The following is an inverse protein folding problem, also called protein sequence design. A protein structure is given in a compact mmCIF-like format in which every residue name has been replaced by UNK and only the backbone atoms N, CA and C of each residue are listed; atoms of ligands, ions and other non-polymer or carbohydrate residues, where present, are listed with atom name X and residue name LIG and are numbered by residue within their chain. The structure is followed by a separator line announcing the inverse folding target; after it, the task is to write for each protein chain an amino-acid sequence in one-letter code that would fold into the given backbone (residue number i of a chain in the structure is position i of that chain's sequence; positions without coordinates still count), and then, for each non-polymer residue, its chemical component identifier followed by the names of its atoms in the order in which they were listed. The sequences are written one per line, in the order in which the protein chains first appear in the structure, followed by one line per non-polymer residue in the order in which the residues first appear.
data_IF_610960848784
#
_entry.id   IF_610960848784
#
_cell.length_a   1.000
_cell.length_b   1.000
_cell.length_c   1.000
_cell.angle_alpha   90.00
_cell.angle_beta   90.00
_cell.angle_gamma   90.00
#
_symmetry.space_group_name_H-M   'P 1'
#
loop_
_entity.id
_entity.type
_entity.pdbx_description
1 polymer ?
#
# COMPACT_ATOMS: atom_id res chain seq x y z
N UNK A 1 -10.09 2.65 3.18
CA UNK A 1 -9.48 3.83 2.58
C UNK A 1 -9.82 3.54 1.04
N UNK A 2 -9.30 2.59 -0.04
CA UNK A 2 -9.73 2.17 -1.06
C UNK A 2 -10.93 1.55 -1.66
N UNK A 3 -11.77 2.16 -2.90
CA UNK A 3 -13.24 1.30 -2.86
C UNK A 3 -13.14 1.55 -4.69
N UNK A 4 -12.78 0.13 -5.61
CA UNK A 4 -13.00 0.55 -6.90
C UNK A 4 -15.06 -0.38 -6.60
N UNK A 5 -15.64 0.65 -7.58
CA UNK A 5 -17.15 0.26 -8.07
C UNK A 5 -16.98 0.24 -9.25
N UNK A 6 -17.13 -1.13 -10.08
CA UNK A 6 -17.43 -1.41 -11.81
C UNK A 6 -16.80 -0.50 -12.45
N UNK A 7 -15.71 -0.30 -12.31
CA UNK A 7 -14.94 0.77 -12.84
C UNK A 7 -14.47 0.05 -13.80
N UNK A 8 -14.62 1.24 -15.28
CA UNK A 8 -14.44 1.17 -16.40
C UNK A 8 -13.66 2.12 -17.36
N UNK A 9 -12.32 2.14 -17.86
CA UNK A 9 -11.38 3.01 -18.34
C UNK A 9 -11.18 2.78 -19.90
N UNK A 10 -11.62 3.21 -20.83
CA UNK A 10 -11.43 3.61 -22.30
C UNK A 10 -10.80 4.24 -22.28
N UNK A 11 -9.66 4.36 -22.97
CA UNK A 11 -8.70 5.13 -23.95
C UNK A 11 -9.32 6.17 -25.31
N UNK A 12 -8.72 7.08 -25.17
CA UNK A 12 -9.32 7.55 -26.49
C UNK A 12 -9.09 6.32 -27.81
N UNK A 13 -7.75 6.15 -27.99
CA UNK A 13 -7.59 5.28 -29.05
C UNK A 13 -8.21 3.90 -29.01
N UNK A 14 -9.27 4.04 -28.37
CA UNK A 14 -10.41 2.76 -28.13
C UNK A 14 -9.77 1.53 -27.50
N UNK A 15 -8.68 1.72 -26.57
CA UNK A 15 -8.26 0.58 -25.97
C UNK A 15 -9.14 0.59 -24.64
N UNK A 16 -9.89 -0.57 -24.26
CA UNK A 16 -10.18 -0.87 -22.72
C UNK A 16 -9.35 -1.47 -22.06
N UNK A 17 -8.88 -0.45 -21.26
CA UNK A 17 -7.85 -1.00 -19.97
C UNK A 17 -8.53 -1.22 -18.52
N UNK A 18 -9.15 -1.06 -18.39
CA UNK A 18 -10.27 -1.45 -17.55
C UNK A 18 -11.72 -1.81 -18.07
N UNK A 19 -12.32 -3.04 -17.57
CA UNK A 19 -13.29 -3.47 -17.70
C UNK A 19 -14.07 -3.66 -16.67
N UNK A 20 -14.90 -3.10 -15.42
CA UNK A 20 -15.60 -3.58 -14.53
C UNK A 20 -14.94 -4.24 -13.49
N UNK A 21 -13.97 -3.31 -13.14
CA UNK A 21 -13.01 -3.70 -11.63
C UNK A 21 -14.00 -3.18 -10.79
N UNK A 22 -13.76 -4.14 -9.66
CA UNK A 22 -14.62 -3.74 -8.40
C UNK A 22 -13.54 -4.51 -7.65
N UNK A 23 -13.31 -3.81 -6.16
CA UNK A 23 -12.01 -4.26 -5.12
C UNK A 23 -12.27 -3.33 -3.59
N UNK A 24 -12.11 -3.53 -2.52
CA UNK A 24 -11.90 -2.81 -1.81
C UNK A 24 -10.20 -3.29 -0.95
N UNK A 25 -9.75 -2.02 -0.81
CA UNK A 25 -8.22 -2.39 0.32
C UNK A 25 -8.64 -1.51 1.52
N UNK A 26 -8.31 -1.86 2.48
CA UNK A 26 -8.80 -1.48 3.76
C UNK A 26 -7.19 -0.73 4.35
N UNK A 27 -7.55 0.04 5.45
CA UNK A 27 -6.41 0.83 5.92
C UNK A 27 -5.36 0.16 6.49
N UNK A 28 -4.26 0.53 6.41
CA UNK A 28 -2.64 -0.22 6.93
C UNK A 28 -2.72 -1.40 5.92
N UNK A 29 -3.88 -1.88 5.01
CA UNK A 29 -3.09 -3.49 4.50
C UNK A 29 -2.25 -3.06 2.78
N UNK A 30 -1.61 -4.55 2.98
CA UNK A 30 -0.23 -4.44 2.33
C UNK A 30 -0.53 -4.92 1.17
N UNK A 31 -0.87 -4.83 -0.37
CA UNK A 31 -1.85 -5.70 -1.40
C UNK A 31 -0.69 -5.33 -2.35
N UNK A 32 -0.79 -6.65 -3.35
CA UNK A 32 0.07 -6.79 -4.61
C UNK A 32 -0.75 -6.70 -5.48
N UNK A 33 -0.36 -5.73 -6.24
CA UNK A 33 -1.04 -5.85 -7.83
C UNK A 33 -0.47 -6.28 -8.90
N UNK A 34 -0.76 -7.54 -9.65
CA UNK A 34 0.11 -8.76 -10.33
C UNK A 34 -0.55 -8.33 -11.85
N UNK A 35 -0.35 -8.58 -12.77
CA UNK A 35 -0.69 -9.13 -14.32
C UNK A 35 0.51 -8.94 -15.26
N UNK A 36 0.34 -9.39 -16.58
CA UNK A 36 0.89 -9.09 -17.92
C UNK A 36 1.56 -7.87 -17.89
N UNK A 37 2.29 -7.70 -18.97
CA UNK A 37 2.83 -5.97 -18.95
C UNK A 37 0.96 -5.87 -20.44
N UNK A 38 0.88 -4.29 -20.06
CA UNK A 38 -0.99 -4.02 -20.78
C UNK A 38 -1.88 -4.72 -20.30
N UNK A 39 -2.37 -5.28 -18.64
CA UNK A 39 -3.17 -5.81 -18.41
C UNK A 39 -4.68 -4.46 -17.89
N UNK A 40 -3.57 -3.74 -17.70
CA UNK A 40 -4.44 -2.46 -16.95
C UNK A 40 -3.96 -1.70 -15.19
N UNK A 41 -2.64 -2.93 -14.58
CA UNK A 41 -2.14 -2.02 -13.48
C UNK A 41 -2.01 -1.02 -13.45
N UNK A 42 -1.42 -0.10 -14.20
CA UNK A 42 -0.40 1.42 -14.60
C UNK A 42 -2.04 2.37 -14.64
N UNK A 43 -2.86 1.74 -15.48
CA UNK A 43 -3.83 2.46 -15.66
C UNK A 43 -4.94 2.56 -14.13
N UNK A 44 -4.90 1.53 -13.76
CA UNK A 44 -5.38 1.39 -12.18
C UNK A 44 -5.04 2.16 -11.14
N UNK A 45 -3.48 2.51 -11.16
CA UNK A 45 -2.44 3.38 -10.43
C UNK A 45 -3.24 4.66 -10.43
N UNK A 46 -3.60 5.19 -11.95
CA UNK A 46 -3.41 6.26 -12.72
C UNK A 46 -4.64 7.07 -12.21
N UNK A 47 -5.71 5.71 -12.05
CA UNK A 47 -6.91 5.55 -11.24
C UNK A 47 -7.31 6.32 -10.25
N UNK A 48 -5.92 5.59 -9.10
CA UNK A 48 -5.74 6.14 -7.58
C UNK A 48 -5.12 7.44 -8.01
N UNK A 49 -3.96 7.35 -8.36
CA UNK A 49 -3.42 9.01 -8.47
C UNK A 49 -4.12 10.07 -8.97
N UNK A 50 -5.59 10.04 -9.39
CA UNK A 50 -6.09 11.04 -10.31
C UNK A 50 -5.61 11.49 -11.63
N UNK A 51 -4.90 10.87 -12.19
CA UNK A 51 -3.78 10.97 -13.53
C UNK A 51 -5.44 10.87 -14.38
N UNK A 52 -5.77 9.47 -14.51
CA UNK A 52 -6.83 9.15 -15.30
C UNK A 52 -8.18 8.78 -14.60
N UNK A 53 -8.88 9.98 -14.99
CA UNK A 53 -10.84 9.49 -14.71
C UNK A 53 -10.98 8.44 -15.52
N UNK A 54 -11.97 7.10 -14.75
CA UNK A 54 -12.74 6.45 -15.19
C UNK A 54 -13.38 6.60 -15.97
N UNK A 55 -14.17 6.04 -17.53
CA UNK A 55 -15.16 6.34 -17.79
C UNK A 55 -16.01 5.81 -17.79
N UNK A 56 -16.34 5.07 -16.71
CA UNK A 56 -17.53 4.67 -16.04
C UNK A 56 -17.20 3.86 -14.60
N UNK A 57 -18.10 3.71 -13.71
CA UNK A 57 -17.92 3.36 -12.16
C UNK A 57 -17.01 4.42 -10.89
N UNK A 58 -17.24 4.08 -9.76
CA UNK A 58 -16.70 4.68 -8.89
C UNK A 58 -15.43 4.53 -7.98
N UNK A 59 -14.47 5.29 -7.65
CA UNK A 59 -13.35 5.04 -7.25
C UNK A 59 -13.37 6.22 -5.93
N UNK A 60 -12.96 5.47 -4.65
CA UNK A 60 -13.29 6.18 -3.93
C UNK A 60 -12.00 5.86 -2.59
N UNK A 61 -11.36 7.45 -2.11
CA UNK A 61 -10.36 6.98 -1.32
C UNK A 61 -10.92 7.76 -0.18
N UNK A 62 -10.34 7.48 1.06
CA UNK A 62 -11.44 7.20 2.04
C UNK A 62 -13.02 7.54 2.36
N UNK A 63 -13.20 8.80 2.20
CA UNK A 63 -14.49 8.96 2.61
C UNK A 63 -14.96 9.74 1.18
N UNK A 64 -14.10 10.26 -0.06
CA UNK A 64 -14.00 10.90 -0.97
C UNK A 64 -13.89 10.00 -2.21
N UNK A 65 -15.04 10.38 -3.16
CA UNK A 65 -14.85 10.16 -4.89
C UNK A 65 -13.91 10.85 -5.27
N UNK A 66 -13.10 10.26 -5.52
CA UNK A 66 -12.08 11.05 -6.26
C UNK A 66 -12.52 10.95 -7.93
N UNK A 67 -13.30 10.21 -8.28
CA UNK A 67 -13.92 9.90 -9.48
C UNK A 67 -14.48 10.90 -10.35
N UNK A 68 -15.08 12.07 -9.53
CA UNK A 68 -16.16 12.81 -9.44
C UNK A 68 -15.52 14.52 -8.89
N UNK A 69 -14.39 14.03 -7.74
CA UNK A 69 -13.66 15.13 -7.00
C UNK A 69 -13.32 16.39 -8.42
N UNK A 70 -13.91 17.47 -7.19
CA UNK A 70 -12.95 19.02 -7.89
C UNK A 70 -11.82 18.54 -8.42
N UNK A 71 -11.38 19.24 -9.71
CA UNK A 71 -9.84 19.45 -9.99
C UNK A 71 -8.78 20.13 -8.77
N UNK A 72 -9.52 21.31 -8.44
CA UNK A 72 -8.36 22.06 -7.34
C UNK A 72 -8.37 20.87 -5.87
N UNK A 73 -9.02 20.21 -5.88
CA UNK A 73 -8.62 19.43 -4.88
C UNK A 73 -7.90 17.95 -5.13
N UNK A 74 -7.55 17.86 -6.08
CA UNK A 74 -6.69 16.82 -6.63
C UNK A 74 -5.21 17.25 -5.94
N UNK A 75 -4.66 18.40 -5.52
CA UNK A 75 -3.67 18.62 -5.03
C UNK A 75 -3.69 17.94 -3.60
N UNK A 76 -4.20 18.12 -2.84
CA UNK A 76 -4.66 17.93 -1.89
C UNK A 76 -4.62 16.48 -1.48
N UNK A 77 -5.44 15.55 -2.18
CA UNK A 77 -5.42 14.11 -2.33
C UNK A 77 -4.00 13.58 -2.78
N UNK A 78 -3.34 14.30 -3.65
CA UNK A 78 -2.21 13.75 -4.23
C UNK A 78 -0.82 14.07 -3.05
N UNK A 79 -1.49 14.44 -1.64
CA UNK A 79 -0.50 15.01 -1.01
C UNK A 79 -0.76 13.79 0.48
N UNK A 80 -1.54 13.10 0.25
CA UNK A 80 -1.77 11.72 1.09
C UNK A 80 -0.96 10.57 0.46
N UNK A 81 -0.60 10.91 -1.19
CA UNK A 81 -0.06 9.71 -1.78
C UNK A 81 1.10 9.70 -1.75
N UNK A 82 2.24 9.23 -1.60
CA UNK A 82 3.65 8.37 -1.90
C UNK A 82 3.67 7.63 -2.71
N UNK A 83 4.73 8.29 -4.01
CA UNK A 83 4.68 7.77 -5.32
C UNK A 83 5.88 7.52 -5.47
N UNK A 84 6.83 6.14 -5.39
CA UNK A 84 7.44 5.27 -5.77
C UNK A 84 7.56 4.81 -7.50
N UNK A 85 8.53 5.03 -7.93
CA UNK A 85 8.37 4.77 -9.69
C UNK A 85 9.68 3.70 -9.41
N UNK A 86 9.49 3.08 -10.92
CA UNK A 86 10.91 2.19 -11.21
C UNK A 86 11.88 2.79 -11.81
N UNK A 87 11.27 3.86 -12.87
CA UNK A 87 12.86 4.77 -12.93
C UNK A 87 13.33 6.08 -11.69
N UNK A 88 13.05 5.83 -10.17
CA UNK A 88 13.48 6.42 -9.26
C UNK A 88 13.03 7.67 -9.55
N UNK A 89 12.83 8.66 -10.61
CA UNK A 89 12.26 10.15 -11.03
C UNK A 89 13.08 11.11 -9.54
N UNK A 90 14.25 11.00 -9.67
CA UNK A 90 15.12 11.64 -8.95
C UNK A 90 15.25 12.77 -9.84
N UNK A 91 15.62 14.33 -9.31
CA UNK A 91 16.02 15.53 -9.54
C UNK A 91 17.30 14.93 -9.76
N UNK A 92 18.26 15.57 -10.98
CA UNK A 92 19.05 15.09 -11.19
C UNK A 92 20.47 16.65 -10.82
N UNK A 93 20.12 17.12 -10.32
CA UNK A 93 20.28 18.88 -10.24
C UNK A 93 20.12 18.94 -8.65
N UNK A 94 19.17 18.08 -8.05
CA UNK A 94 19.42 18.14 -6.60
C UNK A 94 20.41 17.27 -5.72
N UNK A 95 20.88 17.72 -4.64
CA UNK A 95 21.11 16.43 -3.51
C UNK A 95 20.30 15.54 -3.00
N UNK A 96 20.91 14.29 -2.48
CA UNK A 96 19.59 13.49 -2.06
C UNK A 96 18.88 14.22 -0.46
N UNK A 97 19.63 14.96 0.14
CA UNK A 97 18.72 15.68 0.82
C UNK A 97 17.77 16.71 0.27
N UNK A 98 18.37 17.44 -0.62
CA UNK A 98 17.35 18.49 -1.50
C UNK A 98 16.01 17.42 -1.93
N UNK A 99 16.36 16.48 -2.58
CA UNK A 99 15.44 15.57 -3.70
C UNK A 99 14.51 15.25 -2.23
N UNK A 100 14.61 14.67 -1.31
CA UNK A 100 13.66 14.39 0.05
C UNK A 100 13.06 15.67 -0.05
N UNK A 101 13.35 16.64 0.62
CA UNK A 101 13.07 17.87 1.00
C UNK A 101 12.02 18.67 -0.23
N UNK A 102 12.19 18.65 -1.51
CA UNK A 102 11.38 18.91 -2.48
C UNK A 102 10.17 19.12 -2.48
N UNK A 103 9.21 17.71 -1.61
CA UNK A 103 7.81 18.22 -1.71
C UNK A 103 7.37 18.73 -0.62
N UNK A 104 8.30 18.76 0.45
CA UNK A 104 8.02 19.70 1.72
C UNK A 104 8.28 21.08 1.51
N UNK A 105 9.16 21.25 0.52
CA UNK A 105 8.98 22.85 0.19
C UNK A 105 8.05 23.76 -0.52
N UNK A 106 7.82 22.31 -1.61
CA UNK A 106 6.43 23.14 -2.31
C UNK A 106 5.16 23.44 -1.54
N UNK A 107 4.86 22.79 -0.41
CA UNK A 107 3.83 22.95 0.43
C UNK A 107 4.00 23.47 1.50
N UNK A 108 5.43 24.93 1.46
CA UNK A 108 5.27 25.39 2.40
C UNK A 108 5.83 25.30 3.53
N UNK A 109 6.30 23.71 4.18
CA UNK A 109 6.69 23.49 5.43
C UNK A 109 7.81 24.41 5.80
N UNK A 110 7.65 24.80 7.15
CA UNK A 110 8.34 25.61 7.71
C UNK A 110 10.05 24.63 7.85
N UNK A 111 10.86 25.63 7.29
CA UNK A 111 12.78 25.00 7.26
C UNK A 111 13.04 24.37 8.38
N UNK A 112 12.80 24.54 9.53
CA UNK A 112 13.21 24.00 10.85
C UNK A 112 12.44 23.05 10.93
N UNK A 113 11.00 22.62 10.72
CA UNK A 113 10.77 20.98 10.72
C UNK A 113 10.67 20.30 9.54
N UNK A 114 11.13 20.86 8.15
CA UNK A 114 11.54 20.08 6.85
C UNK A 114 13.22 19.98 7.12
N UNK A 115 14.04 20.57 8.14
CA UNK A 115 15.30 20.23 8.22
C UNK A 115 15.37 18.91 9.08
N UNK A 116 14.43 18.88 10.06
CA UNK A 116 14.27 17.21 10.72
C UNK A 116 13.59 16.61 10.70
N UNK A 117 12.47 16.59 9.88
CA UNK A 117 11.78 15.67 9.26
C UNK A 117 12.92 14.60 7.53
N UNK A 118 13.76 15.44 6.98
CA UNK A 118 14.97 14.73 5.99
C UNK A 118 15.56 14.43 6.56
N UNK A 119 16.32 14.83 7.84
CA UNK A 119 16.98 13.70 8.66
C UNK A 119 16.82 12.79 9.14
N UNK A 120 15.28 13.07 9.78
CA UNK A 120 14.45 11.30 10.04
C UNK A 120 14.60 10.38 9.08
N UNK A 121 14.17 10.74 7.51
CA UNK A 121 13.98 9.73 6.31
C UNK A 121 15.79 9.39 5.79
N UNK A 122 16.59 10.38 6.12
CA UNK A 122 17.88 10.06 5.73
C UNK A 122 18.40 9.09 7.13
N UNK A 123 18.25 9.04 8.44
CA UNK A 123 17.94 7.62 8.78
C UNK A 123 17.62 6.54 8.36
N UNK A 124 16.38 6.55 8.56
CA UNK A 124 15.13 5.60 8.06
C UNK A 124 15.86 5.08 6.65
N UNK A 125 16.27 5.65 5.67
CA UNK A 125 16.95 5.07 4.98
C UNK A 125 18.36 4.52 4.71
N UNK A 126 18.91 4.25 5.76
CA UNK A 126 20.26 4.79 5.91
C UNK A 126 21.62 5.21 4.55
N UNK A 127 20.98 6.47 4.46
CA UNK A 127 21.80 8.03 3.36
C UNK A 127 22.19 8.97 4.49
N UNK A 128 22.53 9.06 5.62
CA UNK A 128 22.84 9.76 6.29
C UNK A 128 24.32 10.48 5.90
N UNK A 129 25.11 9.73 5.36
CA UNK A 129 26.21 10.05 4.98
C UNK A 129 26.18 10.48 3.80
N UNK A 130 25.40 10.12 3.12
CA UNK A 130 24.64 10.52 1.02
C UNK A 130 23.96 11.50 1.64
N UNK A 131 23.89 12.42 1.99
CA UNK A 131 22.52 13.72 2.25
C UNK A 131 23.48 14.84 1.28
N UNK A 132 24.79 14.81 1.31
CA UNK A 132 25.50 15.46 -0.30
C UNK A 132 25.49 15.50 -1.13
N UNK A 133 25.43 14.35 -1.68
CA UNK A 133 25.47 13.56 -3.13
C UNK A 133 24.33 13.51 -3.85
N UNK A 134 24.50 13.62 -5.15
CA UNK A 134 23.79 13.76 -6.31
C UNK A 134 23.29 11.87 -6.78
N UNK A 135 22.32 12.29 -7.30
CA UNK A 135 21.50 11.18 -8.26
C UNK A 135 22.64 10.45 -8.44
N UNK A 136 23.24 11.05 -9.70
CA UNK A 136 24.44 9.91 -10.75
C UNK A 136 25.67 9.66 -9.67
N UNK A 137 25.91 10.12 -8.19
CA UNK A 137 26.45 8.84 -7.37
C UNK A 137 26.42 7.87 -6.50
N UNK A 138 25.09 7.63 -6.97
CA UNK A 138 24.39 6.76 -6.31
C UNK A 138 23.79 5.58 -7.11
N UNK A 139 24.02 4.42 -6.40
CA UNK A 139 23.76 3.30 -6.38
C UNK A 139 22.25 2.93 -6.97
N UNK A 140 21.81 2.42 -7.68
CA UNK A 140 20.35 2.31 -8.09
C UNK A 140 19.69 2.08 -6.92
N UNK A 141 20.02 0.89 -5.84
CA UNK A 141 19.41 0.48 -4.71
C UNK A 141 19.07 1.63 -4.08
N UNK A 142 20.35 2.85 -3.38
CA UNK A 142 20.24 4.18 -3.31
C UNK A 142 19.09 4.77 -3.50
N UNK A 143 19.25 4.97 -4.94
CA UNK A 143 18.23 5.74 -5.84
C UNK A 143 16.78 5.48 -5.19
N UNK A 144 16.60 4.23 -5.27
CA UNK A 144 14.92 3.78 -4.62
C UNK A 144 15.12 3.86 -3.04
N UNK A 145 15.99 4.10 -2.66
CA UNK A 145 16.01 4.62 -0.89
C UNK A 145 15.71 5.83 -0.99
N UNK A 146 16.34 6.68 -1.94
CA UNK A 146 15.95 8.15 -1.84
C UNK A 146 14.66 8.23 -2.75
N UNK A 147 13.77 7.68 -3.14
CA UNK A 147 12.39 7.86 -3.53
C UNK A 147 11.81 7.12 -2.84
N UNK A 148 11.87 6.46 -2.10
CA UNK A 148 11.05 5.60 -0.90
C UNK A 148 11.04 6.89 0.06
N UNK A 149 12.36 7.49 0.63
CA UNK A 149 12.00 8.64 1.71
C UNK A 149 11.46 9.83 1.29
N UNK A 150 12.04 10.27 -0.15
CA UNK A 150 10.49 11.19 -0.47
C UNK A 150 9.90 11.13 -1.16
N UNK A 151 8.94 9.78 -0.94
CA UNK A 151 7.67 9.34 -1.17
C UNK A 151 6.84 9.76 -0.08
N UNK A 152 7.98 9.21 1.37
CA UNK A 152 7.36 9.37 2.89
C UNK A 152 7.67 10.33 3.93
N UNK A 153 8.19 11.24 3.16
CA UNK A 153 8.36 12.60 3.57
C UNK A 153 7.30 13.79 4.04
N UNK A 154 5.98 13.07 3.57
CA UNK A 154 5.05 14.05 4.06
C UNK A 154 3.79 13.12 4.60
N UNK A 155 4.31 11.88 5.57
CA UNK A 155 3.49 11.12 5.67
C UNK A 155 2.32 10.66 4.85
N UNK A 156 2.32 10.26 3.93
CA UNK A 156 1.35 9.39 3.33
C UNK A 156 0.54 8.71 3.68
N UNK A 157 -0.96 8.53 3.81
CA UNK A 157 -1.52 7.45 4.05
C UNK A 157 -1.51 6.24 3.84
N UNK A 158 -1.18 6.88 1.75
CA UNK A 158 -1.38 5.81 1.38
C UNK A 158 0.53 5.49 -0.14
N UNK A 159 0.62 4.44 0.34
CA UNK A 159 2.01 4.66 -0.95
C UNK A 159 1.50 3.53 -2.17
N UNK A 160 1.98 4.14 -3.28
CA UNK A 160 1.59 3.43 -4.37
C UNK A 160 3.06 3.36 -5.00
N UNK A 161 3.36 2.03 -5.53
CA UNK A 161 4.97 1.66 -5.84
C UNK A 161 4.57 1.11 -7.52
N UNK A 162 5.16 1.47 -8.15
CA UNK A 162 4.94 0.73 -9.64
C UNK A 162 6.38 0.15 -9.66
N UNK A 163 6.86 -1.34 -9.91
CA UNK A 163 7.77 -1.87 -10.00
C UNK A 163 9.01 -1.28 -9.23
N UNK A 164 8.98 -1.13 -7.89
CA UNK A 164 9.50 -0.38 -6.92
C UNK A 164 11.51 -1.72 -6.70
N UNK A 165 11.29 -3.06 -7.16
CA UNK A 165 12.46 -3.64 -7.38
C UNK A 165 12.97 -4.19 -8.77
N UNK A 166 12.57 -3.34 -10.25
CA UNK A 166 12.42 -4.10 -11.12
C UNK A 166 13.51 -3.72 -11.46
N UNK A 167 14.51 -2.53 -11.10
CA UNK A 167 16.12 -2.14 -11.55
C UNK A 167 16.64 -3.04 -11.02
N UNK A 168 16.62 -3.51 -9.82
CA UNK A 168 17.88 -3.82 -8.81
C UNK A 168 18.19 -5.27 -8.64
N UNK A 169 18.83 -5.69 -8.41
CA UNK A 169 19.85 -7.12 -7.93
C UNK A 169 18.57 -7.61 -6.47
N UNK A 170 18.12 -9.22 -6.50
CA UNK A 170 17.87 -9.75 -5.27
C UNK A 170 17.90 -8.78 -4.27
N UNK A 171 19.35 -9.08 -3.73
CA UNK A 171 19.48 -8.69 -2.33
C UNK A 171 18.95 -7.24 -2.05
N UNK A 172 19.06 -6.25 -2.73
CA UNK A 172 19.08 -5.06 -2.79
C UNK A 172 17.44 -4.98 -2.81
N UNK A 173 16.78 -6.09 -3.49
CA UNK A 173 15.39 -6.19 -3.68
C UNK A 173 15.07 -6.33 -2.38
N UNK A 174 15.27 -7.37 -1.68
CA UNK A 174 14.84 -7.93 -0.41
C UNK A 174 14.80 -6.59 0.62
N UNK A 175 16.53 -5.84 0.43
CA UNK A 175 15.62 -4.93 1.87
C UNK A 175 15.00 -3.93 1.61
N UNK A 176 14.28 -3.31 -0.06
CA UNK A 176 13.84 -2.57 0.08
C UNK A 176 12.17 -2.91 0.17
N UNK A 177 12.20 -4.00 0.06
CA UNK A 177 11.01 -5.02 0.33
C UNK A 177 10.60 -5.15 2.12
N UNK A 178 11.73 -5.35 2.47
CA UNK A 178 11.80 -5.28 3.98
C UNK A 178 11.34 -3.64 4.58
N UNK A 179 11.77 -2.93 3.93
CA UNK A 179 11.42 -1.26 3.93
C UNK A 179 9.79 -1.50 3.88
N UNK A 180 9.74 -1.43 3.16
CA UNK A 180 7.99 -0.91 2.64
C UNK A 180 7.05 -2.13 3.48
N UNK A 181 7.34 -3.32 4.07
CA UNK A 181 6.89 -4.33 4.76
C UNK A 181 7.18 -3.38 6.33
N UNK A 182 7.96 -2.52 6.71
CA UNK A 182 8.03 -1.98 7.92
C UNK A 182 7.34 -1.11 7.78
N UNK A 183 7.18 0.07 6.78
CA UNK A 183 6.83 1.08 6.04
C UNK A 183 4.92 0.82 6.66
N UNK A 184 3.93 -0.81 6.30
CA UNK A 184 3.22 -0.63 6.19
C UNK A 184 2.73 -0.98 7.83
N UNK A 185 3.80 -1.92 8.74
CA UNK A 185 3.36 -2.36 9.81
C UNK A 185 3.45 -1.10 10.59
N UNK A 186 3.92 -0.03 10.52
CA UNK A 186 3.32 1.45 11.01
C UNK A 186 1.84 1.92 10.60
N UNK A 187 1.07 0.80 9.70
CA UNK A 187 -0.32 1.49 9.32
C UNK A 187 -0.16 2.51 8.04
N UNK A 188 0.88 2.33 7.28
CA UNK A 188 0.47 3.07 6.12
C UNK A 188 -0.03 1.84 5.23
N UNK A 189 -0.89 2.04 4.07
CA UNK A 189 -1.45 1.19 3.55
C UNK A 189 -0.31 1.47 2.48
N UNK A 190 0.30 0.13 1.80
CA UNK A 190 1.21 0.23 0.39
C UNK A 190 0.56 -0.73 -0.98
N UNK A 191 0.67 -0.09 -1.35
CA UNK A 191 0.21 -1.03 -3.28
C UNK A 191 1.56 -1.40 -3.41
N UNK A 192 2.19 -2.29 -4.28
CA UNK A 192 2.67 -2.83 -4.99
C UNK A 192 2.44 -3.30 -6.23
N UNK A 193 2.64 -2.38 -7.47
CA UNK A 193 2.47 -2.86 -8.41
C UNK A 193 3.70 -3.74 -9.18
N UNK A 194 3.57 -5.19 -9.70
CA UNK A 194 4.71 -6.03 -10.17
C UNK A 194 4.00 -6.76 -11.17
N UNK A 195 5.10 -7.34 -11.54
CA UNK A 195 5.11 -8.56 -12.63
C UNK A 195 5.55 -9.52 -11.66
N UNK A 196 6.52 -9.20 -10.99
CA UNK A 196 7.45 -10.64 -10.18
C UNK A 196 6.51 -11.28 -9.48
N UNK A 197 6.50 -12.09 -9.70
CA UNK A 197 5.64 -14.03 -9.40
C UNK A 197 6.50 -14.46 -7.79
N UNK A 198 7.65 -13.91 -7.71
CA UNK A 198 8.95 -14.64 -7.14
C UNK A 198 8.65 -14.17 -5.35
N UNK A 199 8.88 -12.80 -5.89
CA UNK A 199 8.54 -11.76 -5.00
C UNK A 199 7.25 -11.84 -3.88
N UNK A 200 6.23 -11.61 -5.08
CA UNK A 200 4.70 -11.84 -4.32
C UNK A 200 4.70 -13.39 -3.21
N UNK A 201 5.15 -14.28 -4.34
CA UNK A 201 5.14 -15.81 -3.36
C UNK A 201 5.69 -15.70 -2.07
N UNK A 202 6.72 -14.97 -1.75
CA UNK A 202 7.53 -14.65 -0.41
C UNK A 202 6.83 -14.14 0.51
N UNK A 203 6.66 -13.12 0.20
CA UNK A 203 5.43 -12.71 1.12
C UNK A 203 4.51 -12.70 1.24
N UNK A 204 3.96 -13.25 0.61
CA UNK A 204 2.44 -14.15 1.24
C UNK A 204 1.27 -12.85 1.71
N UNK A 205 1.00 -11.39 1.22
CA UNK A 205 0.27 -10.85 1.30
C UNK A 205 -1.03 -10.74 0.34
N UNK A 206 -1.70 -9.88 0.46
CA UNK A 206 -2.62 -10.04 -0.56
C UNK A 206 -2.56 -9.58 -2.24
N UNK A 207 -3.31 -10.24 -2.74
CA UNK A 207 -3.03 -10.61 -4.15
C UNK A 207 -4.03 -10.19 -5.02
N UNK A 208 -3.85 -9.02 -5.78
CA UNK A 208 -5.27 -9.00 -6.71
C UNK A 208 -4.62 -8.88 -8.02
N UNK A 209 -4.78 -10.13 -8.88
CA UNK A 209 -4.34 -10.27 -10.33
C UNK A 209 -5.51 -10.00 -11.15
N UNK A 210 -4.51 -8.70 -11.94
CA UNK A 210 -5.51 -8.21 -13.48
C UNK A 210 -5.19 -9.00 -14.60
N UNK A 211 -6.44 -9.06 -15.52
CA UNK A 211 -5.70 -9.57 -16.94
C UNK A 211 -6.77 -8.93 -17.92
N UNK A 212 -6.39 -8.67 -18.96
CA UNK A 212 -7.07 -8.02 -20.13
C UNK A 212 -7.88 -6.56 -19.59
N UNK A 213 -7.86 -6.21 -18.50
CA UNK A 213 -8.48 -5.33 -17.71
C UNK A 213 -9.56 -5.95 -16.34
N UNK A 214 -9.82 -6.88 -15.99
CA UNK A 214 -10.52 -7.67 -15.16
C UNK A 214 -9.56 -8.31 -13.99
N UNK A 215 -10.40 -8.05 -12.91
CA UNK A 215 -9.91 -8.93 -11.90
C UNK A 215 -10.16 -10.39 -12.34
N UNK A 216 -8.81 -11.08 -12.44
CA UNK A 216 -9.17 -12.64 -12.51
C UNK A 216 -9.03 -13.29 -11.10
N UNK A 217 -8.11 -12.45 -9.77
CA UNK A 217 -7.53 -13.16 -8.82
C UNK A 217 -7.87 -12.04 -7.74
N UNK A 218 -8.47 -12.26 -6.60
CA UNK A 218 -8.19 -11.66 -5.18
C UNK A 218 -8.51 -12.10 -3.90
N UNK A 219 -7.05 -12.67 -3.29
CA UNK A 219 -6.62 -13.46 -2.33
C UNK A 219 -6.21 -12.57 -1.04
N UNK A 220 -6.87 -12.44 0.27
CA UNK A 220 -6.14 -11.81 1.17
C UNK A 220 -5.00 -12.42 2.09
N UNK A 221 -4.59 -13.62 1.38
CA UNK A 221 -3.06 -14.53 1.90
C UNK A 221 -3.20 -15.51 1.09
N UNK A 222 -1.82 -15.25 0.49
CA UNK A 222 -1.45 -16.19 -0.76
C UNK A 222 -0.48 -17.42 0.08
N UNK A 223 -1.84 -18.37 0.45
CA UNK A 223 -1.76 -19.45 0.62
C UNK A 223 -2.13 -20.68 -0.44
N UNK A 224 -0.92 -20.52 -1.39
CA UNK A 224 -1.06 -21.52 -2.44
C UNK A 224 -1.66 -23.10 -1.94
N UNK A 225 -2.78 -23.35 -1.44
CA UNK A 225 -3.05 -25.09 -1.50
C UNK A 225 -2.60 -25.43 -2.80
N UNK A 226 -1.50 -26.17 -3.05
CA UNK A 226 -0.73 -27.54 -4.35
C UNK A 226 -2.03 -27.56 -4.06
N UNK A 227 -2.23 -27.90 -5.24
CA UNK A 227 -3.58 -28.63 -6.09
C UNK A 227 -2.81 -30.20 -6.26
N UNK A 228 -2.88 -30.59 -5.30
CA UNK A 228 -3.08 -32.37 -5.12
C UNK A 228 -4.12 -32.67 -6.79
N UNK A 229 -3.71 -32.83 -7.52
CA UNK A 229 -3.91 -33.59 -8.86
C UNK A 229 -4.50 -34.97 -8.36
N UNK A 230 -5.62 -35.29 -8.14
CA UNK A 230 -6.26 -36.62 -7.79
C UNK A 230 -6.60 -36.61 -8.74
N UNK A 231 -6.37 -37.81 -9.33
CA UNK A 231 -6.78 -39.29 -10.54
C UNK A 231 -7.42 -38.87 -11.57
N UNK A 232 -6.66 -39.22 -12.81
CA UNK A 232 -7.21 -40.34 -13.81
C UNK A 232 -6.31 -41.69 -13.89
N UNK A 233 -6.70 -42.57 -13.58
CA UNK A 233 -6.07 -43.84 -13.71
C UNK A 233 -6.96 -44.53 -14.32
N UNK A 234 -7.42 -45.02 -15.56
CA UNK A 234 -8.08 -46.43 -16.23
C UNK A 234 -7.14 -47.29 -16.48
N UNK A 235 -7.00 -48.36 -16.02
CA UNK A 235 -7.04 -49.91 -16.78
C UNK A 235 -5.79 -49.71 -17.59
N UNK A 236 -5.03 -50.78 -17.20
CA UNK A 236 -4.59 -52.22 -18.08
C UNK A 236 -3.20 -52.78 -17.78
N UNK A 237 -3.21 -54.06 -17.44
CA UNK A 237 -2.58 -55.19 -17.92
C UNK A 237 -1.18 -55.50 -17.55
N UNK A 238 -0.74 -56.45 -16.57
CA UNK A 238 0.51 -57.20 -16.94
C UNK A 238 1.48 -57.21 -16.04
N UNK A 239 1.99 -57.77 -15.00
CA UNK A 239 3.05 -58.47 -15.24
C UNK A 239 4.61 -58.24 -14.54
N UNK A 240 4.61 -59.23 -13.41
CA UNK A 240 6.35 -59.33 -13.37
C UNK A 240 6.99 -58.91 -12.18
N UNK A 241 7.26 -60.20 -11.24
CA UNK A 241 9.02 -60.25 -10.30
C UNK A 241 9.42 -58.84 -9.61
N UNK A 242 9.60 -59.02 -8.55
CA UNK A 242 10.94 -59.08 -7.48
C UNK A 242 11.30 -57.77 -6.89
N UNK A 243 11.54 -57.48 -5.15
CA UNK A 243 12.04 -57.37 -4.24
C UNK A 243 13.27 -56.28 -4.33
N UNK A 244 13.62 -55.30 -3.56
CA UNK A 244 14.02 -55.89 -2.48
C UNK A 244 14.79 -53.82 -1.95
N UNK A 245 14.65 -53.78 -0.35
CA UNK A 245 14.94 -52.35 -0.06
C UNK A 245 14.90 -51.20 0.10
N UNK A 246 15.17 -50.47 0.60
CA UNK A 246 15.23 -50.25 1.95
C UNK A 246 14.54 -49.21 3.18
N UNK A 247 13.89 -49.57 4.16
CA UNK A 247 13.60 -48.88 5.33
C UNK A 247 14.46 -48.05 5.69
N UNK A 248 13.90 -46.97 6.31
CA UNK A 248 14.69 -46.26 7.61
C UNK A 248 13.28 -45.02 7.31
N UNK A 249 12.72 -45.59 8.63
CA UNK A 249 11.86 -44.86 9.37
C UNK A 249 12.54 -43.83 10.45
N UNK A 250 12.33 -42.68 10.46
CA UNK A 250 12.67 -41.48 11.90
C UNK A 250 11.62 -40.75 11.39
N UNK A 251 11.35 -40.69 12.90
CA UNK A 251 9.48 -40.45 13.66
C UNK A 251 9.99 -38.92 13.87
N UNK A 252 8.37 -38.37 14.38
CA UNK A 252 7.97 -37.14 15.07
C UNK A 252 9.32 -35.94 15.31
N UNK A 253 8.76 -34.72 14.95
CA UNK A 253 8.19 -33.67 15.98
C UNK A 253 7.46 -32.87 15.73
N UNK A 254 6.11 -32.71 16.18
CA UNK A 254 5.08 -31.54 16.12
C UNK A 254 5.55 -30.80 17.55
N UNK A 255 6.08 -29.97 17.34
CA UNK A 255 6.04 -28.79 18.88
C UNK A 255 5.57 -27.47 18.15
N UNK A 256 3.87 -27.07 18.81
CA UNK A 256 3.79 -25.70 18.84
C UNK A 256 4.83 -24.83 19.74
N UNK A 257 5.29 -23.71 19.33
CA UNK A 257 5.55 -22.33 20.79
C UNK A 257 4.63 -21.11 20.43
N UNK A 258 3.59 -21.12 21.50
CA UNK A 258 3.11 -20.32 22.11
C UNK A 258 3.98 -19.57 22.66
N UNK A 259 4.47 -18.42 22.37
CA UNK A 259 5.03 -17.15 23.16
C UNK A 259 4.11 -16.50 23.91
N UNK A 260 3.99 -16.92 25.15
CA UNK A 260 3.35 -15.85 27.03
C UNK A 260 4.68 -15.13 27.09
N UNK A 261 4.58 -13.59 27.08
CA UNK A 261 4.96 -13.14 27.99
C UNK A 261 4.16 -12.95 29.21
N UNK A 262 4.78 -12.93 30.22
CA UNK A 262 3.68 -12.74 31.65
C UNK A 262 3.22 -11.35 31.77
N UNK A 263 2.44 -11.30 32.70
CA UNK A 263 1.84 -10.19 33.92
C UNK A 263 3.30 -10.01 34.81
N UNK A 264 3.04 -8.18 35.10
CA UNK A 264 3.02 -7.77 36.25
C UNK A 264 2.30 -6.40 36.68
N UNK A 265 1.29 -6.83 37.53
CA UNK A 265 0.33 -5.63 38.25
C UNK A 265 1.28 -4.42 38.69
N UNK A 266 0.10 -3.72 39.12
CA UNK A 266 -0.56 -3.15 40.20
C UNK A 266 -1.08 -1.79 39.96
N UNK A 267 -2.67 -1.42 40.16
CA UNK A 267 -3.11 -0.58 40.93
C UNK A 267 -3.33 0.82 40.21
N UNK A 268 -4.84 1.12 40.63
CA UNK A 268 -5.25 2.73 40.23
C UNK A 268 -6.99 2.04 39.96
N UNK A 269 -8.38 2.68 40.38
CA UNK A 269 -9.29 2.61 40.94
C UNK A 269 -10.06 3.85 40.01
N UNK A 270 -10.78 3.80 39.18
CA UNK A 270 -11.95 3.44 39.20
C UNK A 270 -13.48 4.58 38.80
N UNK A 271 -14.65 4.36 38.06
CA UNK A 271 -15.71 4.96 38.14
C UNK A 271 -15.81 5.57 36.96
N UNK A 272 -16.97 6.00 36.54
CA UNK A 272 -17.39 5.30 34.95
C UNK A 272 -17.83 6.38 34.12
N UNK A 273 -18.31 5.53 32.90
CA UNK A 273 -19.19 6.03 31.61
C UNK A 273 -20.14 7.08 31.80
N UNK A 274 -20.31 8.38 31.35
CA UNK A 274 -21.68 8.58 31.28
C UNK A 274 -22.16 8.73 29.71
N UNK A 275 -23.50 8.12 29.42
CA UNK A 275 -23.84 8.21 28.07
C UNK A 275 -24.61 9.84 28.02
N UNK A 276 -24.79 10.29 27.26
CA UNK A 276 -25.81 11.57 27.53
C UNK A 276 -27.07 10.78 26.40
N UNK A 277 -28.14 11.00 26.96
CA UNK A 277 -29.70 10.84 26.80
C UNK A 277 -29.86 11.98 25.59
N UNK A 278 -30.05 11.19 24.72
CA UNK A 278 -31.16 11.96 23.39
C UNK A 278 -32.44 11.89 24.21
N UNK A 279 -33.06 13.62 24.57
CA UNK A 279 -34.07 14.02 24.40
C UNK A 279 -34.72 14.83 23.38
N UNK A 280 -36.21 13.84 22.86
CA UNK A 280 -36.91 14.20 21.67
C UNK A 280 -37.44 15.66 21.92
N UNK A 281 -37.70 16.44 21.26
CA UNK A 281 -39.00 17.38 21.06
C UNK A 281 -39.53 17.05 19.68
N UNK A 282 -40.99 16.52 19.38
CA UNK A 282 -41.83 16.78 18.39
C UNK A 282 -42.26 17.88 18.42
N UNK A 283 -42.70 18.17 16.40
CA UNK A 283 -42.97 18.86 16.20
C UNK A 283 -43.66 19.13 14.55
N UNK A 284 -44.69 17.97 14.84
CA UNK A 284 -45.99 17.86 13.27
C UNK A 284 -46.22 19.26 12.82
N UNK A 285 -45.89 19.33 11.47
CA UNK A 285 -47.09 20.19 10.92
C UNK A 285 -46.76 19.39 9.11
N UNK A 286 -48.24 18.62 8.58
CA UNK A 286 -48.12 18.27 7.60
C UNK A 286 -48.28 19.41 5.86
N UNK A 287 -47.81 18.85 5.18
CA UNK A 287 -48.91 17.95 3.61
C UNK A 287 -47.79 18.14 2.43
N UNK A 288 -48.63 16.77 2.20
CA UNK A 288 -48.79 16.32 0.45
C UNK A 288 -47.84 17.16 -0.49
N UNK A 289 -47.01 16.12 -1.53
CA UNK A 289 -47.49 15.73 -2.57
C UNK A 289 -46.70 15.27 -3.22
N UNK A 290 -47.11 13.94 -4.15
CA UNK A 290 -45.85 12.85 -4.88
C UNK A 290 -44.52 13.65 -5.73
N UNK A 291 -43.43 13.39 -5.88
CA UNK A 291 -43.31 12.81 -7.03
C UNK A 291 -41.46 11.84 -6.56
N UNK A 292 -41.55 11.41 -7.81
CA UNK A 292 -39.91 10.46 -8.18
C UNK A 292 -39.24 11.76 -8.34
N UNK A 293 -38.21 11.34 -7.60
CA UNK A 293 -36.66 11.48 -8.31
C UNK A 293 -35.91 10.90 -7.69
N UNK A 294 -34.96 10.43 -8.31
CA UNK A 294 -33.51 9.94 -7.78
C UNK A 294 -32.15 10.74 -7.85
N UNK A 295 -31.82 11.23 -6.80
CA UNK A 295 -30.96 12.36 -7.01
C UNK A 295 -30.00 12.10 -5.82
N UNK A 296 -29.16 10.95 -5.28
CA UNK A 296 -28.55 10.76 -4.22
C UNK A 296 -27.77 11.69 -5.18
N UNK A 297 -27.30 13.19 -4.77
CA UNK A 297 -26.00 13.67 -4.78
C UNK A 297 -25.72 13.64 -3.42
N UNK A 298 -24.74 13.12 -3.66
CA UNK A 298 -23.58 12.87 -2.58
C UNK A 298 -22.93 14.30 -2.55
N UNK A 299 -23.57 15.49 -2.18
CA UNK A 299 -22.65 16.83 -2.72
C UNK A 299 -21.21 16.56 -1.85
N UNK A 300 -20.41 16.77 -2.52
CA UNK A 300 -18.91 16.60 -2.17
C UNK A 300 -18.89 18.13 -1.26
N UNK A 301 -18.72 17.44 0.09
CA UNK A 301 -18.26 18.65 1.56
C UNK A 301 -16.81 18.81 1.08
N UNK A 302 -16.44 19.90 0.56
CA UNK A 302 -15.14 20.65 0.73
C UNK A 302 -14.75 21.07 1.72
N UNK A 303 -15.53 21.30 3.05
CA UNK A 303 -14.94 22.21 3.52
C UNK A 303 -14.55 20.98 5.22
N UNK A 304 -15.79 19.69 4.82
CA UNK A 304 -15.14 18.47 5.75
C UNK A 304 -13.63 17.71 5.08
N UNK A 305 -13.59 17.98 3.82
CA UNK A 305 -12.41 17.40 3.14
C UNK A 305 -11.05 18.00 3.80
N UNK A 306 -11.19 19.45 3.86
CA UNK A 306 -10.41 20.00 4.09
C UNK A 306 -9.92 20.48 5.60
N UNK A 307 -10.73 20.49 6.69
CA UNK A 307 -10.72 19.78 7.75
C UNK A 307 -10.31 18.91 8.60
N UNK A 308 -10.50 17.42 8.22
CA UNK A 308 -10.02 16.47 8.54
C UNK A 308 -8.74 16.27 7.81
N UNK A 309 -8.05 17.04 6.82
CA UNK A 309 -6.51 16.82 6.37
C UNK A 309 -6.06 17.81 6.34
N UNK A 310 -6.40 19.24 7.70
CA UNK A 310 -5.66 19.85 8.21
C UNK A 310 -5.62 19.99 9.37
N UNK A 311 -6.24 18.64 9.97
CA UNK A 311 -6.03 18.30 11.48
C UNK A 311 -4.67 17.52 11.90
N UNK A 312 -4.06 17.04 10.93
CA UNK A 312 -2.56 16.56 10.75
C UNK A 312 -1.78 17.50 10.84
N UNK A 313 -0.78 17.56 12.48
CA UNK A 313 0.01 18.56 12.42
C UNK A 313 1.38 17.71 12.38
N UNK A 314 2.23 18.97 11.97
CA UNK A 314 3.73 17.84 12.45
C UNK A 314 4.40 17.42 12.85
N UNK A 315 3.58 17.73 14.05
CA UNK A 315 4.31 16.76 15.60
C UNK A 315 3.56 15.45 15.46
N UNK A 316 2.47 15.32 15.08
CA UNK A 316 2.00 13.37 15.00
C UNK A 316 2.59 12.71 13.84
N UNK A 317 2.94 13.49 12.77
CA UNK A 317 3.95 13.36 12.21
C UNK A 317 5.09 12.75 12.22
N UNK A 318 5.82 13.72 12.66
CA UNK A 318 7.42 13.47 13.37
C UNK A 318 6.87 12.48 14.61
N UNK A 319 5.90 11.79 15.39
CA UNK A 319 5.94 10.72 15.91
C UNK A 319 5.48 9.72 15.10
N UNK A 320 4.80 9.35 14.22
CA UNK A 320 4.95 8.09 13.49
C UNK A 320 6.15 7.69 12.80
N UNK A 321 6.82 8.68 12.92
CA UNK A 321 8.00 7.97 11.50
C UNK A 321 9.16 7.83 12.47
N UNK A 322 8.79 8.70 13.80
CA UNK A 322 9.69 8.04 14.86
C UNK A 322 9.92 6.98 15.71
N UNK A 323 8.91 5.71 15.04
CA UNK A 323 8.42 4.91 15.51
C UNK A 323 8.88 4.08 14.31
N UNK A 324 9.43 4.00 13.59
CA UNK A 324 9.72 3.31 12.44
C UNK A 324 11.37 2.60 13.08
N UNK A 325 11.49 1.54 13.54
CA UNK A 325 12.48 1.07 14.31
C UNK A 325 12.53 0.24 13.27
N UNK A 326 14.04 0.44 12.29
CA UNK A 326 14.39 -0.61 11.40
C UNK A 326 15.82 -1.38 11.69
N UNK A 327 15.85 -1.94 12.05
CA UNK A 327 17.06 -3.15 12.46
C UNK A 327 18.37 -3.04 11.40
N UNK A 328 18.56 -2.00 11.12
CA UNK A 328 19.41 -2.30 9.71
C UNK A 328 20.98 -2.81 10.14
N UNK A 329 20.91 -3.20 11.39
CA UNK A 329 22.37 -4.16 11.71
C UNK A 329 22.36 -5.76 11.36
N UNK A 330 20.86 -6.40 11.13
CA UNK A 330 21.25 -7.62 10.71
C UNK A 330 20.61 -7.99 9.48
N UNK A 331 21.48 -7.07 8.40
CA UNK A 331 21.65 -6.95 6.74
C UNK A 331 23.24 -7.43 6.59
N UNK A 332 24.28 -7.23 7.54
CA UNK A 332 25.15 -7.21 6.79
C UNK A 332 26.20 -8.43 7.76
N UNK A 333 25.41 -9.73 7.83
CA UNK A 333 26.64 -10.68 8.77
C UNK A 333 26.20 -11.83 7.45
N UNK A 334 26.14 -12.13 6.32
CA UNK A 334 26.05 -13.18 5.75
C UNK A 334 27.32 -12.87 4.56
N UNK A 335 28.34 -12.15 4.85
CA UNK A 335 29.72 -12.12 3.94
C UNK A 335 31.01 -13.07 4.65
N UNK A 336 30.95 -14.79 4.40
CA UNK A 336 32.19 -15.43 5.51
C UNK A 336 31.98 -16.35 4.42
#
# INVERSE_FOLDING_TARGET
MIRFSDVKKTYKSGVDALQGVSFLIEDGEFVFIIGKSGSGKSTLMKCITREEVPTCGKVTIDNFDISSMNRALVPVLRRQIGMIYQDFRLIDTKTVAENIAFAGEIIGTPRKSLNRSVQLMLNIVGLKDKANDYPQELSGGEQQRVAIARAMLNNPSLIVADEPTGNLDPETSESIMALLLEINRNGTTVIICTHDSNLVDRIKKRVIEIDGGYIIRDQKKSAYKRRSIAQESVEDGFGGYDTENRVDSFVEDETEDDFFFGDETLIGEGAPAVQPKLESEEGEMSSDDNASDFSDEDEFDSDAFLEKNMEWSTSDADVKLSQIDIDLDNLEDDET
#
